data_IF_116885532903
#
_entry.id   IF_116885532903
#
_cell.length_a   1.000
_cell.length_b   1.000
_cell.length_c   1.000
_cell.angle_alpha   90.00
_cell.angle_beta   90.00
_cell.angle_gamma   90.00
#
_symmetry.space_group_name_H-M   'P 1'
#
loop_
_entity.id
_entity.type
_entity.pdbx_description
1 polymer ?
#
# COMPACT_ATOMS: atom_id res chain seq x y z
N UNK A 1 7.02 8.45 23.85
CA UNK A 1 5.98 8.36 22.59
C UNK A 1 5.79 9.47 22.09
N UNK A 2 6.08 10.33 21.03
CA UNK A 2 6.44 11.40 20.58
C UNK A 2 5.85 10.91 18.88
N UNK A 3 4.62 11.45 18.60
CA UNK A 3 3.90 11.15 16.99
C UNK A 3 4.94 12.18 16.45
N UNK A 4 5.69 11.55 14.81
CA UNK A 4 6.36 12.25 14.41
C UNK A 4 5.32 12.73 12.87
N UNK A 5 4.89 11.59 12.83
CA UNK A 5 4.52 11.99 10.93
C UNK A 5 3.85 10.82 10.71
N UNK A 6 3.30 10.91 9.12
CA UNK A 6 2.40 9.62 8.85
C UNK A 6 3.59 8.79 8.05
N UNK A 7 4.09 7.54 8.52
CA UNK A 7 5.25 6.89 7.84
C UNK A 7 4.79 6.55 6.31
N UNK A 8 3.43 5.89 6.25
CA UNK A 8 2.81 5.08 5.56
C UNK A 8 1.24 5.13 5.23
N UNK A 9 0.72 4.88 3.80
CA UNK A 9 -0.67 5.28 3.71
C UNK A 9 -0.55 3.78 3.04
N UNK A 10 -1.53 2.66 3.31
CA UNK A 10 -1.93 0.99 2.61
C UNK A 10 -2.74 1.14 2.04
N UNK A 11 -3.13 1.18 0.88
CA UNK A 11 -4.23 1.19 -0.23
C UNK A 11 -4.21 -0.46 -0.55
N UNK A 12 -5.24 -1.06 -0.22
CA UNK A 12 -5.53 -2.19 -0.80
C UNK A 12 -6.44 -2.19 -2.02
N UNK A 13 -5.27 -3.01 -3.67
CA UNK A 13 -5.68 -3.01 -4.51
C UNK A 13 -5.86 -4.80 -5.35
N UNK A 14 -6.84 -4.29 -6.25
CA UNK A 14 -6.89 -5.95 -6.74
C UNK A 14 -5.16 -6.72 -7.86
N UNK A 15 -4.86 -5.35 -8.24
CA UNK A 15 -3.51 -5.85 -9.54
C UNK A 15 -2.81 -4.61 -9.00
N UNK A 16 -1.71 -4.82 -8.82
CA UNK A 16 -0.26 -3.73 -8.79
C UNK A 16 -0.22 -3.01 -10.39
N UNK A 17 -0.21 -4.27 -11.20
CA UNK A 17 0.12 -3.67 -12.91
C UNK A 17 -1.26 -2.85 -13.27
N UNK A 18 -2.64 -3.16 -13.07
CA UNK A 18 -3.77 -2.27 -13.27
C UNK A 18 -3.65 -0.79 -12.32
N UNK A 19 -3.18 -0.93 -11.07
CA UNK A 19 -2.88 0.21 -10.05
C UNK A 19 -1.71 1.63 -10.64
N UNK A 20 -0.69 0.75 -10.57
CA UNK A 20 0.39 1.75 -10.68
C UNK A 20 0.53 2.45 -11.84
N UNK A 21 0.01 2.16 -13.33
CA UNK A 21 -0.32 3.14 -14.47
C UNK A 21 -0.99 4.35 -14.17
N UNK A 22 -2.28 4.22 -12.89
CA UNK A 22 -3.04 5.17 -12.42
C UNK A 22 -1.80 6.60 -11.95
N UNK A 23 -1.34 5.46 -10.64
CA UNK A 23 -0.76 6.39 -10.18
C UNK A 23 0.74 7.16 -10.57
N UNK A 24 1.14 6.55 -11.70
CA UNK A 24 1.90 7.35 -12.54
C UNK A 24 1.67 8.05 -13.01
N UNK A 25 0.98 8.01 -14.43
CA UNK A 25 0.52 8.17 -15.60
C UNK A 25 -0.55 9.59 -15.02
N UNK A 26 -1.69 9.34 -13.62
CA UNK A 26 -2.86 10.18 -13.85
C UNK A 26 -1.68 11.16 -12.71
N UNK A 27 -1.56 10.48 -11.48
CA UNK A 27 -1.71 11.52 -10.35
C UNK A 27 0.36 11.61 -10.56
N UNK A 28 1.06 11.56 -11.35
CA UNK A 28 2.53 11.86 -11.27
C UNK A 28 3.48 11.49 -10.33
N UNK A 29 2.97 10.08 -9.54
CA UNK A 29 4.26 9.76 -8.55
C UNK A 29 4.56 8.89 -9.30
N UNK A 30 5.84 8.23 -8.77
CA UNK A 30 7.11 7.13 -9.57
C UNK A 30 6.83 5.70 -8.02
N UNK A 31 6.52 4.58 -8.86
CA UNK A 31 7.10 3.45 -8.43
C UNK A 31 8.49 3.33 -8.19
N UNK A 32 8.74 3.54 -7.09
CA UNK A 32 10.34 3.11 -6.91
C UNK A 32 11.06 1.83 -6.34
N UNK A 33 9.90 1.05 -6.12
CA UNK A 33 10.00 0.10 -5.52
C UNK A 33 8.76 -1.13 -5.66
N UNK A 34 8.86 -2.21 -6.09
CA UNK A 34 7.86 -3.76 -5.47
C UNK A 34 8.27 -4.48 -4.36
N UNK A 35 7.89 -4.61 -3.65
CA UNK A 35 8.69 -6.36 -2.64
C UNK A 35 7.80 -7.00 -2.56
N UNK A 36 7.53 -8.14 -2.38
CA UNK A 36 6.78 -9.29 -1.87
C UNK A 36 7.11 -9.76 -0.84
N UNK A 37 6.30 -9.83 0.09
CA UNK A 37 6.20 -10.03 1.66
C UNK A 37 5.27 -11.54 1.70
N UNK A 38 6.27 -12.50 1.12
CA UNK A 38 5.19 -13.68 1.36
C UNK A 38 4.91 -13.84 2.61
N UNK A 39 5.43 -13.88 4.20
CA UNK A 39 4.35 -14.61 4.77
C UNK A 39 3.45 -13.47 5.24
N UNK A 40 3.04 -12.32 4.55
CA UNK A 40 1.74 -11.32 5.27
C UNK A 40 1.06 -11.99 3.53
N UNK A 41 1.65 -12.62 2.32
CA UNK A 41 0.90 -12.83 0.82
C UNK A 41 0.59 -11.70 0.26
N UNK A 42 1.29 -10.63 0.29
CA UNK A 42 1.08 -9.00 -0.36
C UNK A 42 2.03 -9.19 -0.43
N UNK A 43 1.89 -8.54 -2.40
CA UNK A 43 2.83 -7.78 -2.92
C UNK A 43 2.63 -6.20 -2.77
N UNK A 44 3.81 -5.67 -2.60
CA UNK A 44 3.28 -3.83 -2.27
C UNK A 44 4.34 -3.19 -2.92
N UNK A 45 3.54 -2.16 -3.75
CA UNK A 45 4.75 -1.35 -4.58
C UNK A 45 4.32 0.18 -3.41
N UNK A 46 5.24 0.92 -3.95
CA UNK A 46 5.91 1.99 -2.98
C UNK A 46 5.97 2.79 -3.80
N UNK A 47 5.43 3.97 -3.68
CA UNK A 47 5.47 5.51 -3.80
C UNK A 47 6.17 6.66 -2.78
N UNK A 48 6.52 7.56 -3.22
CA UNK A 48 6.64 8.49 -2.28
C UNK A 48 5.99 10.02 -2.36
N UNK A 49 5.16 10.64 -1.32
CA UNK A 49 4.97 11.73 -1.33
C UNK A 49 5.13 12.65 0.08
N UNK A 50 6.17 13.37 -0.33
CA UNK A 50 6.92 14.38 0.61
C UNK A 50 8.08 13.43 1.55
N UNK A 51 7.51 13.34 2.71
CA UNK A 51 7.98 11.97 3.67
C UNK A 51 7.02 10.86 4.51
N UNK A 52 5.87 10.87 3.47
CA UNK A 52 5.21 9.80 3.79
C UNK A 52 5.09 8.99 2.41
N UNK A 53 5.03 7.41 2.70
CA UNK A 53 4.50 6.41 1.99
C UNK A 53 3.55 6.23 0.90
N UNK A 54 3.30 5.78 -0.10
CA UNK A 54 1.75 5.36 -0.44
C UNK A 54 1.98 4.36 -0.61
N UNK A 55 1.26 2.97 0.16
CA UNK A 55 1.88 1.36 -0.34
C UNK A 55 0.75 0.72 -1.09
N UNK A 56 0.61 0.42 -2.09
CA UNK A 56 -0.29 -0.24 -2.98
C UNK A 56 0.13 -1.46 -2.51
N UNK A 57 -1.09 -2.44 -2.24
CA UNK A 57 -1.17 -3.77 -1.06
C UNK A 57 -1.95 -4.72 -2.40
N UNK A 58 -1.45 -5.42 -3.30
CA UNK A 58 -2.28 -6.62 -3.80
C UNK A 58 -1.70 -7.96 -3.15
N UNK A 59 -2.80 -8.75 -2.78
CA UNK A 59 -3.12 -9.74 -2.56
C UNK A 59 -2.24 -10.86 -3.27
N UNK A 60 -1.35 -11.69 -2.94
CA UNK A 60 -0.79 -12.79 -3.82
C UNK A 60 -1.07 -14.75 -3.25
N UNK A 61 -2.60 -14.24 -3.05
CA UNK A 61 -3.86 -15.22 -2.46
C UNK A 61 -4.94 -15.25 -1.98
N UNK A 62 -5.84 -15.86 -1.85
CA UNK A 62 -7.06 -15.54 -1.60
C UNK A 62 -7.36 -15.62 0.06
N UNK A 63 -6.02 -16.10 0.88
CA UNK A 63 -6.47 -16.42 2.19
C UNK A 63 -5.43 -15.04 2.92
N UNK A 64 -5.11 -14.01 2.54
CA UNK A 64 -4.47 -12.87 2.54
C UNK A 64 -5.35 -12.11 3.34
N UNK A 65 -4.75 -11.46 3.92
CA UNK A 65 -5.66 -10.13 4.63
C UNK A 65 -5.99 -9.58 3.96
N UNK A 66 -5.74 -8.85 2.83
CA UNK A 66 -5.94 -7.84 1.71
C UNK A 66 -6.55 -8.54 0.70
N UNK A 67 -6.80 -9.59 0.34
CA UNK A 67 -7.59 -10.04 -0.28
C UNK A 67 -9.03 -10.48 0.20
N UNK A 68 -8.82 -10.62 1.68
CA UNK A 68 -10.33 -10.71 2.74
C UNK A 68 -10.72 -9.48 2.85
N UNK A 69 -10.02 -8.42 2.92
CA UNK A 69 -10.12 -6.53 2.72
C UNK A 69 -11.14 -6.46 1.24
N UNK A 70 -10.60 -6.76 0.67
CA UNK A 70 -11.40 -6.03 -0.30
C UNK A 70 -12.37 -6.65 -0.54
N UNK A 71 -12.81 -8.53 -0.65
CA UNK A 71 -13.96 -9.07 -0.31
C UNK A 71 -15.02 -8.41 0.29
N UNK A 72 -14.75 -7.67 1.71
CA UNK A 72 -15.69 -7.78 2.57
C UNK A 72 -15.84 -6.09 2.53
N UNK A 73 -14.91 -4.93 1.82
CA UNK A 73 -15.09 -3.77 1.99
C UNK A 73 -14.56 -2.70 -0.03
N UNK A 74 -14.37 -3.82 -0.94
CA UNK A 74 -14.22 -3.24 -1.85
C UNK A 74 -12.56 -2.65 -1.49
N UNK A 75 -11.87 -2.17 -2.94
CA UNK A 75 -10.53 -1.79 -3.37
C UNK A 75 -10.72 -0.12 -2.27
N UNK A 76 -9.27 0.08 -1.72
CA UNK A 76 -9.69 1.44 -0.79
C UNK A 76 -8.64 1.14 0.42
N UNK A 77 -8.38 2.65 0.73
CA UNK A 77 -7.43 2.66 2.30
C UNK A 77 -7.84 1.70 3.25
N UNK A 78 -6.95 0.61 3.32
CA UNK A 78 -6.91 -0.29 4.48
C UNK A 78 -6.44 0.08 5.75
N UNK A 79 -5.08 0.87 5.92
CA UNK A 79 -4.84 1.10 6.95
C UNK A 79 -3.59 2.62 6.88
N UNK A 80 -3.73 3.90 8.02
CA UNK A 80 -2.81 4.67 8.18
C UNK A 80 -1.30 4.22 9.15
N UNK A 81 -0.02 3.98 8.64
CA UNK A 81 0.52 3.79 9.84
C UNK A 81 1.22 5.38 10.61
N UNK A 82 1.90 5.55 11.86
CA UNK A 82 2.37 6.34 12.60
C UNK A 82 3.71 6.27 12.59
N UNK A 83 4.55 7.03 12.51
CA UNK A 83 5.66 7.04 12.99
C UNK A 83 6.01 7.65 14.54
N UNK A 84 6.43 6.72 15.51
CA UNK A 84 6.57 7.25 16.99
C UNK A 84 8.16 6.88 17.43
N UNK A 85 8.12 8.05 18.43
CA UNK A 85 9.60 8.22 18.20
C UNK A 85 9.91 7.92 20.04
N UNK A 86 10.66 6.68 20.87
CA UNK A 86 10.52 6.52 22.07
C UNK A 86 11.15 7.69 23.14
#
# INVERSE_FOLDING_TARGET
MKVSHIEHLGIAVKSLDEAIPYWENVLGLKCYAIEEVADQKVRTAFFMLGQTKIELLEPTSEDSTIAKYIENRGIGIHHMALACEN
#
